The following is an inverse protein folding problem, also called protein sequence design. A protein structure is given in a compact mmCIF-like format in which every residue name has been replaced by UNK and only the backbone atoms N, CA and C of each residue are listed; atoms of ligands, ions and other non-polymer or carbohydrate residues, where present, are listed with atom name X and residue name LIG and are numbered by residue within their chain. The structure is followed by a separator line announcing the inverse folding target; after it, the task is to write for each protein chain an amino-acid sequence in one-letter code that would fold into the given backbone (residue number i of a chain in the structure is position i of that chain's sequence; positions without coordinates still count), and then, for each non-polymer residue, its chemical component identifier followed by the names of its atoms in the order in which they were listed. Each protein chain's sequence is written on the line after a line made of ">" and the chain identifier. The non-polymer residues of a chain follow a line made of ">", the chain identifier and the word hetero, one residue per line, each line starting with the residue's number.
data_IF_921869548874
#
_entry.id   IF_921869548874
#
_cell.length_a   1.000
_cell.length_b   1.000
_cell.length_c   1.000
_cell.angle_alpha   90.00
_cell.angle_beta   90.00
_cell.angle_gamma   90.00
#
_symmetry.space_group_name_H-M   'P 1'
#
loop_
_entity.id
_entity.type
_entity.pdbx_description
1 polymer ?
#
# COMPACT_ATOMS: atom_id res chain seq x y z
N UNK A 1 0.89 -4.10 -11.09
CA UNK A 1 1.83 -4.05 -9.45
C UNK A 1 1.81 -5.51 -8.78
N UNK A 2 0.03 -5.71 -8.39
CA UNK A 2 0.27 -6.99 -7.65
C UNK A 2 1.36 -8.26 -8.35
N UNK A 3 0.99 -8.38 -9.45
CA UNK A 3 1.65 -9.69 -10.42
C UNK A 3 3.44 -9.59 -9.74
N UNK A 4 3.31 -7.99 -9.98
CA UNK A 4 5.38 -8.21 -9.71
C UNK A 4 5.62 -8.34 -8.92
N UNK A 5 5.04 -7.32 -7.48
CA UNK A 5 4.98 -8.09 -6.20
C UNK A 5 5.31 -9.80 -5.98
N UNK A 6 4.02 -9.86 -6.24
CA UNK A 6 4.17 -11.46 -6.04
C UNK A 6 5.35 -12.33 -6.73
N UNK A 7 5.89 -11.78 -8.06
CA UNK A 7 7.34 -12.39 -8.66
C UNK A 7 8.43 -12.10 -7.65
N UNK A 8 8.62 -10.89 -7.12
CA UNK A 8 9.39 -10.47 -6.53
C UNK A 8 9.31 -11.16 -5.00
N UNK A 9 8.25 -11.88 -4.49
CA UNK A 9 8.47 -12.12 -3.30
C UNK A 9 8.56 -13.53 -3.33
N UNK A 10 8.13 -13.95 -3.95
CA UNK A 10 8.15 -15.32 -4.58
C UNK A 10 9.80 -16.12 -4.98
N UNK A 11 10.61 -15.33 -5.52
CA UNK A 11 11.60 -15.46 -5.94
C UNK A 11 12.91 -15.38 -4.65
N UNK A 12 12.49 -14.19 -3.66
CA UNK A 12 13.31 -14.11 -2.18
C UNK A 12 12.81 -15.15 -1.47
N UNK A 13 11.61 -15.33 -1.53
CA UNK A 13 11.27 -17.07 -1.10
C UNK A 13 11.64 -18.32 -1.51
N UNK A 14 12.19 -17.68 -2.55
CA UNK A 14 12.84 -19.32 -3.24
C UNK A 14 14.03 -19.56 -3.20
N UNK A 15 14.67 -18.30 -3.20
CA UNK A 15 16.79 -18.10 -3.29
C UNK A 15 16.65 -18.61 -1.22
N UNK A 16 15.84 -18.03 -0.64
CA UNK A 16 15.73 -17.96 1.20
C UNK A 16 15.76 -19.71 1.19
N UNK A 17 14.57 -20.65 0.76
CA UNK A 17 14.52 -22.01 0.86
C UNK A 17 15.63 -22.62 0.26
N UNK A 18 16.10 -22.65 -1.03
CA UNK A 18 16.96 -23.47 -1.65
C UNK A 18 18.70 -23.14 -0.38
N UNK A 19 19.01 -21.88 -0.45
CA UNK A 19 19.94 -21.83 0.21
C UNK A 19 20.25 -22.45 1.71
N UNK A 20 18.76 -22.30 2.84
CA UNK A 20 18.37 -22.46 3.65
C UNK A 20 18.46 -23.97 4.03
N UNK A 21 17.39 -24.44 3.32
CA UNK A 21 17.60 -26.14 3.44
C UNK A 21 17.76 -27.01 2.32
N UNK A 22 17.22 -26.72 0.82
CA UNK A 22 17.76 -28.00 -0.17
C UNK A 22 19.22 -27.71 -0.52
N UNK A 23 20.34 -26.75 -0.23
CA UNK A 23 21.49 -26.92 -0.78
C UNK A 23 22.23 -27.11 0.44
N UNK A 24 21.86 -26.84 1.69
CA UNK A 24 22.70 -27.18 2.68
C UNK A 24 22.98 -28.64 2.78
N UNK A 25 21.64 -29.39 2.21
CA UNK A 25 21.93 -31.07 1.89
C UNK A 25 22.05 -31.83 0.76
N UNK A 26 22.78 -30.88 0.12
CA UNK A 26 23.12 -31.37 -1.43
C UNK A 26 24.35 -31.87 -1.46
N UNK A 27 24.63 -33.01 -1.71
CA UNK A 27 26.47 -33.80 -1.12
C UNK A 27 27.46 -32.96 -2.36
N UNK A 28 27.12 -32.58 -3.04
CA UNK A 28 28.47 -32.75 -4.33
C UNK A 28 28.77 -31.18 -3.83
N UNK A 29 27.81 -30.42 -3.36
CA UNK A 29 28.20 -28.70 -3.57
C UNK A 29 27.14 -28.03 -2.55
N UNK A 30 27.38 -28.57 -1.01
CA UNK A 30 26.90 -27.82 0.38
C UNK A 30 26.62 -26.32 0.35
N UNK A 31 25.29 -25.83 0.61
CA UNK A 31 25.92 -24.35 0.73
C UNK A 31 25.91 -24.15 2.09
N UNK A 32 27.35 -23.58 2.58
CA UNK A 32 27.92 -23.30 3.73
C UNK A 32 27.61 -21.88 4.55
N UNK A 33 27.44 -21.25 3.88
CA UNK A 33 26.79 -19.91 4.80
C UNK A 33 25.17 -19.74 5.06
N UNK A 34 24.75 -18.72 5.63
CA UNK A 34 23.37 -18.25 6.06
C UNK A 34 22.81 -18.25 4.36
N UNK A 35 21.31 -18.42 4.84
CA UNK A 35 20.36 -18.24 4.03
C UNK A 35 21.21 -17.07 3.18
N UNK A 36 20.18 -16.97 1.89
CA UNK A 36 20.45 -15.72 0.69
C UNK A 36 19.34 -15.11 0.57
N UNK A 37 19.47 -13.97 0.43
CA UNK A 37 18.21 -12.92 1.14
C UNK A 37 18.58 -12.01 -0.45
N UNK A 38 17.91 -12.47 -1.63
CA UNK A 38 18.03 -10.54 -3.29
C UNK A 38 17.79 -9.66 -2.13
N UNK A 39 18.33 -8.65 -1.55
CA UNK A 39 18.17 -7.91 -0.67
C UNK A 39 17.33 -6.55 -1.35
N UNK A 40 17.94 -6.40 -2.84
CA UNK A 40 17.61 -5.24 -4.07
C UNK A 40 15.84 -5.73 -4.29
N UNK A 41 16.00 -7.02 -4.53
CA UNK A 41 14.31 -7.67 -5.21
C UNK A 41 13.60 -7.24 -4.07
N UNK A 42 14.14 -7.56 -3.05
CA UNK A 42 13.20 -7.25 -1.18
C UNK A 42 12.78 -6.05 -1.05
N UNK A 43 13.58 -5.22 -1.27
CA UNK A 43 13.41 -3.54 -1.47
C UNK A 43 12.18 -3.08 -2.62
N UNK A 44 12.83 -3.71 -3.81
CA UNK A 44 11.75 -3.69 -4.95
C UNK A 44 10.33 -3.68 -4.83
N UNK A 45 9.91 -5.19 -4.00
CA UNK A 45 8.59 -5.31 -3.97
C UNK A 45 8.31 -4.76 -3.00
N UNK A 46 8.88 -4.19 -1.72
CA UNK A 46 8.38 -3.26 -0.80
C UNK A 46 8.14 -1.72 -1.21
N UNK A 47 8.65 -1.28 -2.53
CA UNK A 47 8.38 -0.31 -2.86
C UNK A 47 7.23 -0.12 -3.71
N UNK A 48 7.23 -1.35 -4.46
CA UNK A 48 6.31 -1.62 -5.38
C UNK A 48 4.52 -1.80 -4.57
N UNK A 49 5.04 -2.21 -3.39
CA UNK A 49 3.79 -2.48 -2.83
C UNK A 49 3.08 -1.01 -2.42
N UNK A 50 4.24 -0.31 -1.91
CA UNK A 50 3.99 1.20 -1.49
C UNK A 50 3.03 1.68 -2.31
N UNK A 51 3.82 1.93 -3.55
CA UNK A 51 3.03 2.80 -4.93
C UNK A 51 1.76 2.10 -5.41
N UNK A 52 1.61 1.12 -5.23
CA UNK A 52 0.69 0.56 -4.99
C UNK A 52 -0.92 0.51 -4.25
N UNK A 53 -0.27 0.80 -2.79
CA UNK A 53 -1.15 0.90 -1.93
C UNK A 53 -1.07 2.81 -2.06
N UNK A 54 -0.74 3.40 -2.14
CA UNK A 54 -0.75 4.97 -2.71
C UNK A 54 -1.70 5.31 -3.87
N UNK A 55 -1.43 4.50 -4.59
CA UNK A 55 -3.05 4.47 -5.59
C UNK A 55 -3.85 3.72 -5.79
N UNK A 56 -4.00 2.82 -4.95
CA UNK A 56 -5.32 2.03 -4.48
C UNK A 56 -6.06 3.00 -3.46
N UNK A 57 -4.90 3.75 -2.26
CA UNK A 57 -5.97 4.19 -1.48
C UNK A 57 -6.32 5.83 -2.01
N UNK A 58 -5.75 6.20 -3.07
CA UNK A 58 -6.20 7.57 -4.02
C UNK A 58 -7.38 7.61 -4.69
N UNK A 59 -7.32 6.19 -5.55
CA UNK A 59 -8.57 6.21 -6.23
C UNK A 59 -9.83 5.68 -5.84
N UNK A 60 -9.70 4.56 -4.38
CA UNK A 60 -10.47 5.07 -3.60
C UNK A 60 -11.41 5.95 -3.16
N UNK A 61 -10.06 6.51 -2.67
CA UNK A 61 -10.57 8.32 -2.09
C UNK A 61 -11.77 9.29 -3.50
N UNK A 62 -10.92 9.46 -4.35
CA UNK A 62 -11.83 10.12 -5.47
C UNK A 62 -12.97 9.36 -6.16
N UNK A 63 -13.17 7.99 -5.36
CA UNK A 63 -14.37 7.15 -6.24
C UNK A 63 -15.23 7.32 -4.83
N UNK A 64 -15.03 8.11 -3.84
CA UNK A 64 -16.28 8.77 -2.66
C UNK A 64 -16.32 9.77 -2.76
N UNK A 65 -16.00 10.64 -3.17
CA UNK A 65 -15.82 12.20 -3.04
C UNK A 65 -16.89 12.35 -4.76
N UNK A 66 -17.47 13.66 -4.78
CA UNK A 66 -18.36 14.15 -5.49
C UNK A 66 -16.80 14.66 -6.62
N UNK A 67 -17.54 15.70 -7.57
CA UNK A 67 -16.65 16.20 -8.30
C UNK A 67 -16.39 17.46 -7.96
N UNK A 68 -16.96 18.35 -6.94
CA UNK A 68 -16.89 19.25 -6.75
C UNK A 68 -16.49 19.30 -5.42
N UNK A 69 -16.08 18.57 -4.49
CA UNK A 69 -15.39 18.00 -3.86
C UNK A 69 -13.91 17.78 -4.16
N UNK A 70 -13.61 17.12 -4.84
CA UNK A 70 -12.38 16.82 -5.96
C UNK A 70 -11.72 17.91 -6.35
N UNK A 71 -12.63 18.64 -6.67
CA UNK A 71 -11.95 20.21 -6.99
C UNK A 71 -11.51 21.00 -5.98
N UNK A 72 -12.56 21.20 -4.74
CA UNK A 72 -12.17 21.59 -4.08
C UNK A 72 -11.17 21.59 -3.31
N UNK A 73 -10.73 19.96 -3.08
CA UNK A 73 -9.54 19.18 -1.90
C UNK A 73 -8.28 19.20 -3.21
N UNK A 74 -8.56 19.49 -4.71
CA UNK A 74 -7.32 19.46 -5.20
C UNK A 74 -6.89 18.06 -5.63
N UNK A 75 -7.69 16.69 -5.73
CA UNK A 75 -7.53 15.58 -5.40
C UNK A 75 -6.64 15.01 -6.89
N UNK A 76 -6.97 16.32 -7.92
CA UNK A 76 -5.99 16.04 -9.20
C UNK A 76 -4.32 16.20 -9.18
N UNK A 77 -4.38 17.12 -8.24
CA UNK A 77 -2.74 17.55 -7.57
C UNK A 77 -2.21 16.70 -6.83
N UNK A 78 -2.72 15.71 -6.60
CA UNK A 78 -2.16 14.73 -5.04
C UNK A 78 -0.72 14.22 -5.64
N UNK A 79 -0.72 13.75 -6.39
CA UNK A 79 0.89 13.40 -7.22
C UNK A 79 1.79 14.08 -7.86
N UNK A 80 1.39 15.38 -7.70
CA UNK A 80 2.71 16.17 -7.54
C UNK A 80 3.83 16.08 -6.98
N UNK A 81 4.18 15.97 -5.96
CA UNK A 81 5.10 15.74 -4.90
C UNK A 81 6.05 14.70 -5.60
N UNK A 82 5.44 13.63 -6.37
CA UNK A 82 6.50 12.96 -6.88
C UNK A 82 7.08 12.80 -8.16
N UNK A 83 6.48 14.37 -8.95
CA UNK A 83 6.57 14.49 -10.22
C UNK A 83 8.12 14.65 -10.44
N UNK A 84 9.05 13.95 -10.99
CA UNK A 84 10.59 14.25 -11.43
C UNK A 84 11.17 13.24 -10.11
N UNK A 85 10.44 12.11 -9.43
CA UNK A 85 10.51 11.13 -8.46
C UNK A 85 10.54 9.68 -9.66
N UNK A 86 11.91 8.83 -9.75
CA UNK A 86 11.34 7.70 -10.37
C UNK A 86 11.05 6.45 -9.33
N UNK A 87 9.98 6.06 -9.32
CA UNK A 87 9.65 4.66 -8.06
C UNK A 87 10.28 4.06 -7.93
N UNK A 88 11.03 3.30 -9.08
CA UNK A 88 11.41 2.07 -8.92
C UNK A 88 12.75 2.25 -9.38
N UNK A 89 13.42 3.32 -9.10
CA UNK A 89 15.08 3.35 -8.81
C UNK A 89 15.46 3.94 -7.29
N UNK A 90 15.09 2.34 -6.20
CA UNK A 90 15.71 2.60 -5.09
C UNK A 90 16.93 2.59 -5.00
N UNK A 91 17.63 4.04 -4.05
CA UNK A 91 18.58 3.98 -3.94
C UNK A 91 18.56 4.58 -2.01
N UNK A 92 19.47 4.45 -1.44
CA UNK A 92 19.70 5.06 -0.16
C UNK A 92 20.10 6.50 -0.31
N UNK A 93 20.53 7.55 -1.44
CA UNK A 93 20.57 8.63 -1.81
C UNK A 93 18.93 9.31 -2.30
N UNK A 94 18.31 8.52 -2.48
CA UNK A 94 16.59 9.19 -3.00
C UNK A 94 15.65 8.52 -2.23
N UNK A 95 16.15 7.37 -1.16
CA UNK A 95 15.20 7.22 -0.20
C UNK A 95 14.16 8.82 0.58
N UNK A 96 15.47 9.43 1.16
CA UNK A 96 14.79 10.45 1.88
C UNK A 96 13.82 11.17 0.55
N UNK A 97 14.15 11.72 -0.26
CA UNK A 97 12.91 12.37 -1.08
C UNK A 97 11.81 11.82 -1.34
N UNK A 98 12.08 10.05 -1.43
CA UNK A 98 10.85 9.50 -1.71
C UNK A 98 9.57 9.84 -0.52
N UNK A 99 9.98 9.76 0.93
CA UNK A 99 9.97 10.05 2.25
C UNK A 99 9.10 11.22 2.21
N UNK A 100 9.54 12.15 1.94
CA UNK A 100 9.47 13.45 1.60
C UNK A 100 7.98 13.67 0.88
N UNK A 101 8.12 13.13 -0.62
CA UNK A 101 7.09 13.30 -1.53
C UNK A 101 5.77 12.73 -0.72
N UNK A 102 6.15 11.06 -0.30
CA UNK A 102 4.89 10.41 0.71
C UNK A 102 4.05 10.98 1.75
N UNK A 103 4.86 12.04 2.59
CA UNK A 103 4.57 12.99 3.71
C UNK A 103 3.77 13.90 3.15
N UNK A 104 4.35 14.72 2.19
CA UNK A 104 3.78 15.88 1.24
C UNK A 104 1.99 15.15 0.55
N UNK A 105 1.99 14.49 0.17
CA UNK A 105 0.66 13.29 -0.33
C UNK A 105 -0.24 13.14 1.00
N UNK A 106 0.88 12.79 1.71
CA UNK A 106 -0.43 12.27 3.01
C UNK A 106 -1.20 13.40 3.66
N UNK A 107 -0.36 14.56 3.68
CA UNK A 107 -0.93 16.03 4.47
C UNK A 107 -1.89 16.83 3.68
N UNK A 108 -1.50 16.18 2.38
CA UNK A 108 -2.28 16.91 1.42
C UNK A 108 -4.00 16.11 1.65
N UNK A 109 -3.50 14.60 1.32
CA UNK A 109 -4.90 14.13 1.62
C UNK A 109 -5.56 14.00 2.21
N UNK A 110 -4.76 14.63 3.41
CA UNK A 110 -5.55 14.61 5.53
C UNK A 110 -7.38 14.92 5.39
N UNK A 111 -7.21 16.05 4.23
CA UNK A 111 -8.94 16.53 4.57
C UNK A 111 -9.68 15.87 3.90
N UNK A 112 -9.06 15.28 2.81
CA UNK A 112 -10.34 14.31 2.14
C UNK A 112 -10.55 12.87 2.98
N UNK A 113 -9.31 12.47 3.26
CA UNK A 113 -9.35 11.17 4.28
C UNK A 113 -10.57 11.58 5.44
N UNK A 114 -10.32 12.55 6.16
CA UNK A 114 -11.65 12.69 7.31
C UNK A 114 -12.80 12.90 6.56
N UNK A 115 -13.09 13.93 5.34
CA UNK A 115 -14.37 13.57 4.63
C UNK A 115 -15.01 12.60 4.15
N UNK A 116 -14.10 11.07 3.62
CA UNK A 116 -14.54 10.00 3.87
C UNK A 116 -14.73 8.93 4.56
N UNK A 117 -13.97 9.49 5.88
CA UNK A 117 -14.27 8.56 6.80
C UNK A 117 -15.82 8.64 7.51
N UNK A 118 -16.21 9.94 7.31
CA UNK A 118 -17.39 10.46 7.79
C UNK A 118 -18.95 9.58 7.16
N UNK A 119 -18.54 9.84 5.43
CA UNK A 119 -18.96 9.40 4.68
C UNK A 119 -19.18 7.59 5.04
N UNK A 120 -17.96 6.92 4.86
CA UNK A 120 -17.95 4.98 5.02
C UNK A 120 -18.71 4.86 6.17
N UNK A 121 -18.72 5.95 7.83
CA UNK A 121 -19.17 5.54 8.95
C UNK A 121 -20.72 5.47 8.44
N UNK A 122 -21.45 6.77 7.85
CA UNK A 122 -22.35 6.82 7.54
C UNK A 122 -22.86 5.52 6.78
N UNK A 123 -22.45 5.16 5.52
CA UNK A 123 -22.56 3.93 4.33
C UNK A 123 -22.65 2.14 5.56
N UNK A 124 -21.70 2.79 6.28
CA UNK A 124 -21.65 1.14 6.91
C UNK A 124 -22.92 1.14 8.00
N UNK A 125 -23.03 2.10 8.82
CA UNK A 125 -24.33 2.07 9.71
C UNK A 125 -25.62 1.98 8.67
N UNK A 126 -25.76 2.03 7.86
CA UNK A 126 -27.20 1.84 6.93
C UNK A 126 -26.88 0.92 6.08
N UNK A 127 -25.63 0.50 5.77
CA UNK A 127 -25.22 -1.63 5.71
C UNK A 127 -25.57 -2.39 6.82
N UNK A 128 -25.75 -2.13 7.95
CA UNK A 128 -25.48 -2.71 9.30
C UNK A 128 -26.50 -3.99 9.38
N UNK A 129 -27.61 -3.71 8.78
CA UNK A 129 -28.72 -4.53 8.45
C UNK A 129 -28.08 -5.80 7.44
N UNK A 130 -27.79 -5.31 6.67
CA UNK A 130 -27.34 -6.14 5.67
C UNK A 130 -25.49 -7.17 5.52
N UNK A 131 -25.13 -7.88 6.34
CA UNK A 131 -24.16 -7.90 6.74
C UNK A 131 -23.30 -8.79 5.74
N UNK A 132 -24.02 -9.24 4.32
CA UNK A 132 -23.29 -9.50 3.33
C UNK A 132 -23.02 -8.48 2.32
N UNK A 133 -23.46 -7.30 2.54
CA UNK A 133 -23.28 -5.87 1.46
C UNK A 133 -21.91 -5.33 2.50
N UNK A 134 -22.09 -4.90 3.75
CA UNK A 134 -21.22 -4.22 4.78
C UNK A 134 -19.55 -5.07 4.39
N UNK A 135 -19.80 -6.58 4.64
CA UNK A 135 -18.46 -7.44 4.28
C UNK A 135 -17.87 -6.82 2.92
N UNK A 136 -19.06 -7.26 1.85
CA UNK A 136 -18.22 -6.48 0.64
C UNK A 136 -17.81 -5.29 0.96
N UNK A 137 -18.20 -3.99 1.21
CA UNK A 137 -17.99 -3.18 1.17
C UNK A 137 -16.85 -2.92 2.03
N UNK A 138 -16.64 -3.48 2.81
CA UNK A 138 -15.26 -3.35 3.95
C UNK A 138 -13.68 -3.92 3.17
N UNK A 139 -14.62 -5.36 2.52
CA UNK A 139 -13.08 -5.68 1.41
C UNK A 139 -12.70 -4.99 0.54
N UNK A 140 -14.04 -4.24 -0.19
CA UNK A 140 -13.76 -3.11 -1.45
C UNK A 140 -12.88 -1.88 -0.95
N UNK A 141 -12.78 -1.27 0.79
CA UNK A 141 -12.46 -0.15 0.53
C UNK A 141 -11.56 -0.40 2.28
N UNK A 142 -10.60 -1.88 1.57
CA UNK A 142 -9.97 -2.27 2.90
C UNK A 142 -8.05 -1.54 3.43
N UNK A 143 -8.05 -1.54 2.13
CA UNK A 143 -6.75 -0.04 2.07
C UNK A 143 -7.25 1.09 2.87
N UNK A 144 -8.23 1.88 2.33
CA UNK A 144 -8.60 3.08 3.12
C UNK A 144 -8.97 3.06 4.75
N UNK A 145 -9.92 2.01 4.95
CA UNK A 145 -9.90 1.79 6.35
C UNK A 145 -8.84 1.58 7.45
N UNK A 146 -7.86 0.63 6.63
CA UNK A 146 -6.26 1.01 7.54
C UNK A 146 -5.71 1.76 7.62
N UNK A 147 -5.72 3.46 7.10
CA UNK A 147 -5.81 4.15 6.91
C UNK A 147 -5.59 4.97 8.84
N UNK A 148 -4.59 5.31 9.48
CA UNK A 148 -4.89 5.63 10.55
C UNK A 148 -5.70 7.50 11.20
N UNK A 149 -6.52 7.50 10.10
CA UNK A 149 -7.30 9.07 10.12
C UNK A 149 -8.50 7.94 9.74
N UNK A 150 -9.03 6.94 9.03
CA UNK A 150 -10.14 6.24 8.65
C UNK A 150 -10.50 5.38 9.98
N UNK A 151 -9.40 5.29 10.46
CA UNK A 151 -9.43 3.80 11.30
C UNK A 151 -9.54 4.23 12.63
N UNK A 152 -9.10 5.34 13.04
CA UNK A 152 -9.79 5.88 14.41
C UNK A 152 -11.08 6.69 14.26
N UNK A 153 -11.23 7.48 13.14
CA UNK A 153 -12.88 7.37 13.31
C UNK A 153 -14.09 6.30 12.97
N UNK A 154 -13.48 5.08 11.94
CA UNK A 154 -14.45 3.99 12.84
C UNK A 154 -14.51 3.03 13.64
N UNK A 155 -13.61 3.48 14.40
CA UNK A 155 -13.03 2.86 15.71
C UNK A 155 -14.20 2.08 16.69
N UNK A 156 -15.58 3.52 16.80
CA UNK A 156 -16.83 2.63 17.84
C UNK A 156 -18.04 1.66 16.40
N UNK A 157 -17.57 1.43 15.41
CA UNK A 157 -17.96 0.67 14.40
C UNK A 157 -17.42 -0.76 14.37
N UNK A 158 -16.40 -1.04 15.18
CA UNK A 158 -15.33 -2.65 14.93
C UNK A 158 -16.14 -3.66 15.93
#
# INVERSE_FOLDING_TARGET
>A
MKKAVLVCERWVSTCETLTSQYWKRFPSHPWKDDKFVPERLSLLATRLEEVLTLRTVHEQLVRLLSQQERQQLRTSDAFVPFAGLNPLHQNPYTEPLWRAAVGQYERGMAPAEQKIAGKLRQQFRDLSAQSHQLLREFQRYKELVKRPSISKELAPER
#
